data_IF_271062633502
#
_entry.id   IF_271062633502
#
_cell.length_a   1.000
_cell.length_b   1.000
_cell.length_c   1.000
_cell.angle_alpha   90.00
_cell.angle_beta   90.00
_cell.angle_gamma   90.00
#
_symmetry.space_group_name_H-M   'P 1'
#
loop_
_entity.id
_entity.type
_entity.pdbx_description
1 polymer ?
#
# COMPACT_ATOMS: atom_id res chain seq x y z
N UNK A 1 11.40 -7.74 -6.01
CA UNK A 1 11.31 -7.87 -7.32
C UNK A 1 10.84 -6.77 -7.74
N UNK A 2 10.09 -5.58 -7.23
CA UNK A 2 9.81 -4.60 -8.06
C UNK A 2 11.42 -3.36 -8.61
N UNK A 3 12.00 -3.50 -7.26
CA UNK A 3 13.54 -2.93 -7.49
C UNK A 3 14.00 -3.69 -8.98
N UNK A 4 14.34 -4.96 -8.82
CA UNK A 4 15.00 -5.81 -10.00
C UNK A 4 14.01 -5.35 -11.09
N UNK A 5 12.91 -5.64 -11.71
CA UNK A 5 11.73 -5.07 -12.90
C UNK A 5 11.91 -3.53 -12.88
N UNK A 6 12.16 -2.54 -12.15
CA UNK A 6 12.40 -1.29 -12.27
C UNK A 6 13.41 -0.77 -13.07
N UNK A 7 14.31 -1.45 -12.38
CA UNK A 7 15.75 -1.35 -13.26
C UNK A 7 16.06 -2.07 -14.25
N UNK A 8 15.74 -3.15 -14.50
CA UNK A 8 15.81 -3.91 -15.98
C UNK A 8 15.09 -3.55 -16.45
N UNK A 9 13.73 -2.75 -16.53
CA UNK A 9 12.98 -2.11 -17.55
C UNK A 9 13.65 -0.74 -18.05
N UNK A 10 13.60 -0.41 -17.17
CA UNK A 10 14.59 1.23 -17.55
C UNK A 10 15.76 0.59 -18.13
N UNK A 11 16.65 0.05 -17.78
CA UNK A 11 18.21 -0.51 -18.04
C UNK A 11 17.37 -0.49 -19.89
N UNK A 12 16.44 -1.50 -20.24
CA UNK A 12 15.53 -1.89 -21.77
C UNK A 12 15.89 -0.22 -22.50
N UNK A 13 15.29 0.54 -22.18
CA UNK A 13 14.87 1.95 -22.55
C UNK A 13 16.61 2.72 -22.69
N UNK A 14 17.45 2.69 -21.66
CA UNK A 14 18.28 3.44 -21.37
C UNK A 14 19.69 2.47 -22.67
N UNK A 15 19.90 1.20 -22.14
CA UNK A 15 20.35 0.35 -23.53
C UNK A 15 20.00 0.67 -25.48
N UNK A 16 18.61 0.95 -25.37
CA UNK A 16 18.11 1.29 -26.95
C UNK A 16 18.36 2.69 -27.18
N UNK A 17 18.40 3.75 -26.12
CA UNK A 17 18.75 5.19 -26.35
C UNK A 17 20.17 5.21 -26.93
N UNK A 18 20.89 4.26 -25.79
CA UNK A 18 22.82 4.49 -25.83
C UNK A 18 23.29 4.28 -27.52
N UNK A 19 22.36 3.78 -28.13
CA UNK A 19 22.68 2.93 -29.43
C UNK A 19 22.34 4.37 -30.50
N UNK A 20 21.79 5.21 -30.13
CA UNK A 20 21.58 6.49 -30.95
C UNK A 20 22.16 7.47 -30.50
N UNK A 21 22.35 7.88 -28.50
CA UNK A 21 23.33 9.22 -28.16
C UNK A 21 23.75 8.47 -27.11
N UNK A 22 25.19 8.28 -27.43
CA UNK A 22 25.47 7.18 -26.20
C UNK A 22 26.39 8.52 -24.90
N UNK A 23 26.19 9.78 -25.20
CA UNK A 23 26.21 10.56 -24.46
C UNK A 23 25.64 10.89 -23.36
N UNK A 24 23.85 10.96 -23.45
CA UNK A 24 23.12 10.79 -22.84
C UNK A 24 22.61 10.10 -21.58
N UNK A 25 23.57 8.95 -21.71
CA UNK A 25 23.29 7.43 -20.88
C UNK A 25 23.70 7.58 -19.28
N UNK A 26 24.50 8.37 -19.46
CA UNK A 26 24.56 9.05 -17.65
C UNK A 26 22.93 9.93 -17.24
N UNK A 27 23.17 10.48 -18.43
CA UNK A 27 22.05 11.63 -17.61
C UNK A 27 20.63 10.61 -17.39
N UNK A 28 20.35 9.86 -18.37
CA UNK A 28 19.34 9.20 -18.05
C UNK A 28 19.43 7.78 -17.32
N UNK A 29 20.05 7.79 -16.20
CA UNK A 29 20.36 6.92 -15.43
C UNK A 29 19.66 7.11 -14.49
N UNK A 30 19.07 7.97 -14.09
CA UNK A 30 17.71 8.43 -12.62
C UNK A 30 16.55 7.53 -12.83
N UNK A 31 16.37 7.05 -13.59
CA UNK A 31 15.19 6.05 -13.36
C UNK A 31 15.63 4.46 -12.74
N UNK A 32 16.78 3.94 -12.84
CA UNK A 32 17.28 2.82 -12.51
C UNK A 32 18.09 3.16 -11.00
N UNK A 33 18.37 4.34 -10.74
CA UNK A 33 18.61 4.68 -9.42
C UNK A 33 17.51 4.57 -8.24
N UNK A 34 16.66 5.51 -8.96
CA UNK A 34 15.32 5.36 -8.16
C UNK A 34 14.91 3.77 -8.27
N UNK A 35 14.28 2.81 -8.83
CA UNK A 35 14.16 1.47 -8.73
C UNK A 35 14.86 0.91 -7.70
N UNK A 36 16.20 1.17 -8.02
CA UNK A 36 17.36 0.60 -7.01
C UNK A 36 16.66 0.64 -5.69
N UNK A 37 16.72 1.88 -4.86
CA UNK A 37 15.96 2.06 -3.61
C UNK A 37 15.04 1.72 -3.26
N UNK A 38 14.12 1.35 -3.85
CA UNK A 38 13.09 0.68 -3.46
C UNK A 38 13.42 -0.48 -3.18
N UNK A 39 14.81 -1.16 -3.16
CA UNK A 39 15.24 -2.72 -2.71
C UNK A 39 15.78 -2.53 -1.18
N UNK A 40 16.03 -1.05 -0.81
CA UNK A 40 16.48 -0.68 0.91
C UNK A 40 15.39 -0.23 1.54
N UNK A 41 14.22 -0.36 1.02
CA UNK A 41 13.14 0.07 1.84
C UNK A 41 12.73 -1.65 2.44
N UNK A 42 13.00 -2.73 1.65
CA UNK A 42 12.43 -3.92 2.35
C UNK A 42 13.56 -4.27 3.06
N UNK A 43 14.53 -4.00 2.66
CA UNK A 43 15.84 -4.19 3.99
C UNK A 43 15.47 -3.21 5.24
N UNK A 44 15.27 -2.33 4.88
CA UNK A 44 14.70 -1.39 6.41
C UNK A 44 13.94 -2.06 7.38
N UNK A 45 12.66 -2.66 6.85
CA UNK A 45 11.76 -3.08 7.40
C UNK A 45 12.45 -4.69 7.69
N UNK A 46 13.01 -5.46 6.96
CA UNK A 46 13.81 -6.52 7.64
C UNK A 46 14.59 -6.86 8.30
N UNK A 47 15.15 -5.20 8.63
CA UNK A 47 16.37 -5.51 9.90
C UNK A 47 15.56 -4.61 11.22
N UNK A 48 14.37 -3.86 10.73
CA UNK A 48 13.65 -3.20 11.87
C UNK A 48 13.20 -4.49 12.95
N UNK A 49 12.55 -5.12 12.03
CA UNK A 49 11.39 -6.59 12.16
C UNK A 49 12.21 -7.36 13.26
N UNK A 50 13.63 -7.79 12.46
CA UNK A 50 15.01 -9.03 13.15
C UNK A 50 15.19 -8.34 14.59
N UNK A 51 15.44 -6.49 14.51
CA UNK A 51 16.01 -5.94 16.03
C UNK A 51 13.99 -6.04 17.08
N UNK A 52 13.32 -6.72 16.66
CA UNK A 52 12.00 -6.55 17.38
C UNK A 52 11.67 -7.79 17.57
N UNK A 53 12.71 -9.17 17.41
CA UNK A 53 12.02 -10.64 17.87
C UNK A 53 12.67 -10.91 18.79
N UNK A 54 12.15 -10.73 19.89
CA UNK A 54 12.68 -11.28 21.19
C UNK A 54 11.68 -12.90 21.37
N UNK A 55 12.37 -13.62 21.32
CA UNK A 55 11.94 -14.89 21.10
C UNK A 55 11.03 -15.32 22.95
N UNK A 56 11.40 -14.55 24.24
CA UNK A 56 11.38 -14.51 25.17
C UNK A 56 9.49 -13.65 25.28
N UNK A 57 9.43 -12.80 24.53
CA UNK A 57 8.02 -11.84 24.56
C UNK A 57 7.55 -12.06 23.36
N UNK A 58 7.75 -12.61 22.08
CA UNK A 58 6.68 -12.47 21.13
C UNK A 58 5.08 -13.12 21.00
N UNK A 59 4.31 -12.62 20.91
CA UNK A 59 3.22 -12.44 21.18
C UNK A 59 2.98 -12.42 19.69
N UNK A 60 1.91 -13.88 19.74
CA UNK A 60 0.81 -13.66 18.23
C UNK A 60 0.74 -12.27 17.31
N UNK A 61 0.34 -11.35 18.10
CA UNK A 61 -0.13 -9.97 18.01
C UNK A 61 1.01 -9.47 17.34
N UNK A 62 2.12 -9.48 17.84
CA UNK A 62 3.34 -8.70 17.06
C UNK A 62 3.84 -9.44 16.71
N UNK A 63 3.36 -11.20 15.92
CA UNK A 63 3.42 -11.61 15.02
C UNK A 63 2.53 -11.19 13.68
N UNK A 64 1.25 -10.84 13.70
CA UNK A 64 0.47 -10.24 12.74
C UNK A 64 1.11 -8.94 12.53
N UNK A 65 1.67 -7.97 13.51
CA UNK A 65 1.95 -6.84 12.77
C UNK A 65 2.90 -7.03 12.27
N UNK A 66 4.00 -7.62 12.25
CA UNK A 66 5.67 -8.00 11.59
C UNK A 66 5.04 -8.28 10.47
N UNK A 67 4.18 -9.15 9.87
CA UNK A 67 3.78 -10.28 8.73
C UNK A 67 2.82 -8.82 7.82
N UNK A 68 2.00 -7.96 8.51
CA UNK A 68 1.61 -7.29 7.71
C UNK A 68 2.19 -6.00 7.35
N UNK A 69 3.29 -5.60 7.90
CA UNK A 69 4.70 -4.38 8.21
C UNK A 69 5.42 -5.36 6.64
N UNK A 70 5.66 -6.23 6.39
CA UNK A 70 6.64 -6.85 5.70
C UNK A 70 6.04 -6.70 4.11
N UNK A 71 4.37 -7.05 4.14
CA UNK A 71 3.91 -7.46 3.01
C UNK A 71 3.41 -6.05 2.50
N UNK A 72 2.81 -5.21 3.52
CA UNK A 72 2.58 -3.81 3.04
C UNK A 72 3.81 -3.19 2.27
N UNK A 73 5.18 -3.31 2.56
CA UNK A 73 6.18 -2.50 2.04
C UNK A 73 6.59 -3.67 0.84
N UNK A 74 6.87 -4.84 1.15
CA UNK A 74 6.52 -5.56 -0.35
C UNK A 74 6.38 -5.37 -1.71
N UNK A 75 4.79 -5.39 -1.39
CA UNK A 75 3.96 -5.57 -2.06
C UNK A 75 3.74 -3.78 -2.89
N UNK A 76 3.80 -2.66 -2.18
CA UNK A 76 4.33 -1.83 -2.40
C UNK A 76 5.20 -1.38 -3.11
N UNK A 77 6.29 -1.36 -2.76
CA UNK A 77 7.68 -1.80 -3.49
C UNK A 77 7.73 -2.34 -4.70
N UNK A 78 6.81 -3.43 -4.93
CA UNK A 78 6.94 -4.55 -6.26
C UNK A 78 5.65 -3.40 -7.36
N UNK A 79 4.23 -2.59 -7.06
CA UNK A 79 3.97 -1.96 -7.37
C UNK A 79 4.53 -0.79 -8.14
N UNK A 80 4.95 0.21 -7.25
CA UNK A 80 6.34 1.08 -7.44
C UNK A 80 7.56 1.02 -8.68
N UNK A 81 7.65 0.00 -8.11
CA UNK A 81 8.82 -0.38 -9.26
C UNK A 81 8.29 -1.03 -10.83
N UNK A 82 7.37 -1.32 -11.02
CA UNK A 82 6.60 -1.91 -12.33
C UNK A 82 6.17 -0.58 -12.78
N UNK A 83 5.58 0.55 -12.21
CA UNK A 83 5.70 1.80 -12.58
C UNK A 83 6.76 2.49 -13.40
N UNK A 84 7.81 2.44 -11.98
CA UNK A 84 9.16 3.28 -12.75
C UNK A 84 9.56 2.65 -13.80
N UNK A 85 9.96 1.38 -13.78
CA UNK A 85 10.11 0.59 -15.00
C UNK A 85 9.33 0.94 -16.23
N UNK A 86 8.01 0.68 -16.51
CA UNK A 86 7.26 1.19 -17.47
C UNK A 86 7.51 2.78 -17.72
N UNK A 87 7.68 3.57 -16.92
CA UNK A 87 7.68 5.11 -17.37
C UNK A 87 8.76 5.27 -17.85
N UNK A 88 9.93 4.92 -17.11
CA UNK A 88 11.62 5.10 -17.18
C UNK A 88 11.91 4.81 -18.64
N UNK A 89 11.43 3.55 -19.00
CA UNK A 89 11.25 2.94 -20.34
C UNK A 89 11.26 3.81 -21.31
N UNK A 90 10.02 4.57 -21.44
CA UNK A 90 8.54 5.05 -22.02
C UNK A 90 9.56 6.38 -22.37
N UNK A 91 10.05 6.99 -21.46
CA UNK A 91 10.30 8.13 -21.07
C UNK A 91 12.06 8.74 -21.26
N UNK A 92 12.79 7.62 -21.45
CA UNK A 92 13.95 7.85 -21.61
C UNK A 92 14.59 7.20 -23.21
N UNK A 93 13.56 6.30 -24.15
CA UNK A 93 13.43 6.70 -25.17
C UNK A 93 12.98 8.12 -25.71
N UNK A 94 11.97 8.44 -25.05
CA UNK A 94 11.41 9.56 -25.19
C UNK A 94 12.32 11.01 -25.46
N UNK A 95 13.08 11.09 -24.44
CA UNK A 95 14.02 11.91 -24.09
C UNK A 95 15.09 12.23 -25.02
N UNK A 96 15.73 10.66 -25.68
CA UNK A 96 16.62 10.23 -26.25
C UNK A 96 16.29 11.54 -27.84
N UNK A 97 15.06 11.23 -27.94
CA UNK A 97 14.45 11.90 -29.32
C UNK A 97 14.47 13.55 -28.90
N UNK A 98 13.87 14.09 -27.79
CA UNK A 98 13.84 15.33 -27.21
C UNK A 98 13.95 15.60 -25.73
N UNK A 99 15.45 16.31 -25.30
CA UNK A 99 15.78 16.56 -24.36
C UNK A 99 14.76 17.36 -23.48
N UNK A 100 14.10 17.94 -23.95
CA UNK A 100 13.53 18.94 -23.02
C UNK A 100 12.73 17.71 -22.06
N UNK A 101 12.24 16.87 -22.70
CA UNK A 101 11.13 16.24 -21.60
C UNK A 101 11.93 15.50 -20.45
N UNK A 102 13.09 15.61 -20.09
CA UNK A 102 13.63 15.39 -19.41
C UNK A 102 13.39 15.44 -17.89
N UNK A 103 12.93 16.82 -17.29
CA UNK A 103 12.08 16.77 -16.46
C UNK A 103 10.51 16.59 -16.21
N UNK A 104 9.84 16.42 -17.18
CA UNK A 104 8.90 15.97 -17.73
C UNK A 104 8.68 14.57 -16.85
N UNK A 105 9.72 13.82 -17.35
CA UNK A 105 9.85 12.31 -16.89
C UNK A 105 10.54 12.01 -15.39
N UNK A 106 11.16 13.33 -14.82
CA UNK A 106 11.75 13.04 -13.52
C UNK A 106 10.16 12.93 -12.69
N UNK A 107 9.61 14.49 -13.23
CA UNK A 107 8.57 14.54 -12.20
C UNK A 107 7.54 13.25 -12.14
N UNK A 108 7.26 12.55 -13.37
CA UNK A 108 6.70 11.45 -13.21
C UNK A 108 6.86 10.13 -11.99
N UNK A 109 8.55 9.95 -12.09
CA UNK A 109 9.10 9.35 -11.54
C UNK A 109 8.93 9.11 -10.39
N UNK A 110 9.43 10.25 -9.49
CA UNK A 110 8.91 11.20 -8.14
C UNK A 110 7.40 10.57 -7.51
N UNK A 111 6.54 10.33 -8.85
CA UNK A 111 5.07 10.15 -8.16
C UNK A 111 5.30 8.59 -8.25
N UNK A 112 6.10 8.26 -9.00
CA UNK A 112 5.67 6.48 -8.76
C UNK A 112 6.47 5.68 -7.54
N UNK A 113 7.89 6.53 -7.03
CA UNK A 113 8.56 6.68 -6.22
C UNK A 113 7.67 7.03 -4.49
N UNK A 114 7.13 7.74 -4.79
CA UNK A 114 6.58 8.21 -3.40
C UNK A 114 5.31 6.91 -2.88
N UNK A 115 4.72 6.68 -3.99
CA UNK A 115 4.15 4.72 -3.89
C UNK A 115 4.83 3.77 -2.87
N UNK A 116 5.73 3.64 -2.99
CA UNK A 116 6.98 2.93 -2.33
C UNK A 116 7.19 3.66 -1.01
N UNK A 117 7.70 4.94 -0.53
CA UNK A 117 7.52 5.41 0.30
C UNK A 117 6.27 5.19 1.36
N UNK A 118 5.34 5.43 0.69
CA UNK A 118 3.78 5.11 1.30
C UNK A 118 3.66 4.11 1.93
N UNK A 119 4.34 2.59 1.39
CA UNK A 119 4.24 1.56 2.28
C UNK A 119 5.29 1.44 3.23
N UNK A 120 6.53 2.22 2.62
CA UNK A 120 7.33 2.01 3.93
C UNK A 120 7.04 2.93 5.21
N UNK A 121 6.55 4.19 4.81
CA UNK A 121 5.51 5.05 6.18
C UNK A 121 4.84 3.96 7.13
N UNK A 122 3.83 3.13 6.20
CA UNK A 122 2.72 2.21 7.13
C UNK A 122 3.51 0.73 7.14
N UNK A 123 4.64 0.39 6.87
CA UNK A 123 5.08 -0.73 7.50
C UNK A 123 5.54 -0.43 8.39
N UNK A 124 6.72 0.62 8.49
CA UNK A 124 7.12 1.20 9.88
C UNK A 124 6.52 1.94 11.02
N UNK A 125 5.05 2.02 10.69
CA UNK A 125 4.25 2.68 12.08
C UNK A 125 3.61 1.49 12.29
N UNK A 126 3.11 0.31 11.72
CA UNK A 126 2.81 -1.24 12.35
C UNK A 126 3.84 -1.49 13.00
N UNK A 127 5.33 -1.84 12.53
CA UNK A 127 5.95 -2.29 13.44
C UNK A 127 6.57 -1.30 14.34
N UNK A 128 6.49 -0.50 14.80
CA UNK A 128 6.76 0.62 16.08
C UNK A 128 5.73 0.38 16.85
N UNK A 129 4.57 0.17 16.79
CA UNK A 129 3.23 0.66 17.47
C UNK A 129 2.90 -1.36 17.72
N UNK A 130 3.93 -2.21 17.14
CA UNK A 130 3.45 -3.91 17.75
C UNK A 130 3.85 -4.00 19.00
N UNK A 131 5.20 -3.50 19.75
CA UNK A 131 5.77 -3.66 20.87
C UNK A 131 4.99 -3.02 21.92
N UNK A 132 4.32 -1.85 21.51
CA UNK A 132 3.64 -1.18 22.51
C UNK A 132 2.42 -1.58 23.25
N UNK A 133 1.70 -1.76 22.20
CA UNK A 133 0.19 -2.51 21.97
C UNK A 133 0.29 -4.19 22.46
N UNK A 134 1.30 -4.94 22.52
CA UNK A 134 1.76 -6.29 22.49
C UNK A 134 1.99 -6.99 23.83
N UNK A 135 2.27 -5.46 24.98
CA UNK A 135 3.08 -5.91 26.04
C UNK A 135 2.00 -6.26 26.96
N UNK A 136 2.32 -7.58 27.43
CA UNK A 136 1.49 -8.30 28.75
C UNK A 136 0.36 -9.21 28.45
N UNK A 137 0.61 -9.42 26.97
CA UNK A 137 -0.88 -10.65 26.19
C UNK A 137 -0.10 -12.28 26.24
N UNK A 138 1.51 -12.22 26.37
CA UNK A 138 2.63 -12.97 27.18
C UNK A 138 2.57 -13.41 28.42
N UNK A 139 2.20 -14.34 29.40
CA UNK A 139 2.86 -14.65 30.48
C UNK A 139 4.18 -15.37 29.64
N UNK A 140 5.62 -15.09 30.47
CA UNK A 140 6.46 -15.91 29.86
C UNK A 140 6.51 -17.33 29.69
N UNK A 141 7.23 -18.13 28.80
CA UNK A 141 7.50 -19.83 28.59
C UNK A 141 8.33 -19.72 30.28
N UNK A 142 7.18 -20.93 30.45
CA UNK A 142 7.72 -21.42 31.55
C UNK A 142 8.61 -22.95 30.60
N UNK A 143 10.15 -22.99 31.26
CA UNK A 143 10.36 -23.75 30.39
C UNK A 143 10.05 -25.21 31.00
N UNK A 144 9.06 -25.43 31.85
CA UNK A 144 8.81 -26.93 32.69
C UNK A 144 7.59 -27.32 32.28
N UNK A 145 7.27 -26.61 31.49
CA UNK A 145 5.36 -27.05 30.65
C UNK A 145 5.30 -27.30 29.29
N UNK A 146 5.99 -27.62 28.46
CA UNK A 146 6.13 -27.46 27.16
C UNK A 146 4.58 -26.96 26.18
N UNK A 147 4.35 -25.44 26.63
CA UNK A 147 2.89 -25.41 26.59
C UNK A 147 3.12 -24.17 25.25
N UNK A 148 2.74 -24.19 24.41
CA UNK A 148 2.39 -23.22 23.33
C UNK A 148 1.29 -22.53 24.05
N UNK A 149 1.56 -21.05 23.35
CA UNK A 149 0.49 -19.80 24.31
C UNK A 149 -0.81 -20.51 24.60
N UNK A 150 -1.02 -21.05 26.01
CA UNK A 150 -2.41 -21.38 26.62
C UNK A 150 -2.43 -20.96 28.01
N UNK A 151 -2.99 -20.19 28.11
CA UNK A 151 -3.70 -19.83 29.63
C UNK A 151 -4.91 -19.34 28.94
N UNK A 152 -6.30 -20.31 28.62
CA UNK A 152 -7.10 -20.13 28.26
C UNK A 152 -7.83 -21.51 28.06
N UNK A 153 -7.71 -22.43 28.94
CA UNK A 153 -8.81 -23.94 28.82
C UNK A 153 -9.05 -24.57 27.54
N UNK A 154 -8.03 -25.46 26.88
CA UNK A 154 -8.76 -26.21 25.81
C UNK A 154 -7.98 -27.87 26.63
N UNK A 155 -8.12 -27.75 27.82
CA UNK A 155 -8.01 -29.18 28.83
C UNK A 155 -9.57 -29.81 28.85
N UNK A 156 -10.08 -30.64 28.19
CA UNK A 156 -11.25 -31.60 28.06
C UNK A 156 -12.57 -30.98 28.79
N UNK A 157 -13.17 -30.74 27.42
CA UNK A 157 -15.13 -31.15 27.15
C UNK A 157 -14.74 -32.66 27.65
N UNK A 158 -15.33 -33.45 28.76
CA UNK A 158 -16.49 -34.14 28.48
C UNK A 158 -17.63 -33.12 28.00
N UNK A 159 -18.11 -34.51 27.21
CA UNK A 159 -19.55 -34.45 26.64
C UNK A 159 -20.63 -34.51 27.74
N UNK A 160 -21.04 -33.43 28.70
CA UNK A 160 -22.00 -33.45 29.46
C UNK A 160 -22.95 -32.21 28.94
N UNK A 161 -24.53 -32.34 29.02
CA UNK A 161 -25.34 -31.43 29.27
C UNK A 161 -25.64 -29.73 29.53
N UNK A 162 -26.39 -29.37 28.28
CA UNK A 162 -26.82 -28.52 28.22
C UNK A 162 -27.89 -28.31 29.86
N UNK A 163 -27.04 -27.14 30.54
CA UNK A 163 -27.98 -25.95 31.32
C UNK A 163 -28.20 -24.88 31.25
N UNK A 164 -29.08 -24.19 31.14
CA UNK A 164 -29.30 -23.10 30.88
C UNK A 164 -29.07 -21.63 31.90
N UNK A 165 -27.99 -21.66 32.74
CA UNK A 165 -27.52 -20.84 33.56
C UNK A 165 -25.72 -20.05 33.45
N UNK A 166 -25.09 -20.73 32.06
CA UNK A 166 -24.14 -20.21 31.72
C UNK A 166 -23.53 -19.16 30.61
N UNK A 167 -24.58 -18.16 30.22
CA UNK A 167 -25.50 -17.52 29.39
C UNK A 167 -24.52 -15.71 30.19
N UNK A 168 -22.85 -15.80 30.72
CA UNK A 168 -22.31 -14.37 31.06
C UNK A 168 -20.67 -14.86 31.27
N UNK A 169 -20.57 -15.88 30.84
CA UNK A 169 -18.76 -15.65 30.13
C UNK A 169 -18.43 -15.05 29.13
N UNK A 170 -18.09 -13.80 28.75
CA UNK A 170 -17.92 -12.86 27.78
C UNK A 170 -16.51 -13.91 27.10
N UNK A 171 -16.79 -14.84 26.12
CA UNK A 171 -15.23 -14.93 25.10
C UNK A 171 -13.83 -14.14 25.69
N UNK A 172 -12.85 -14.69 25.65
CA UNK A 172 -11.49 -14.30 25.85
C UNK A 172 -11.24 -13.49 24.32
N UNK A 173 -11.24 -12.40 24.06
CA UNK A 173 -10.32 -12.24 22.24
C UNK A 173 -9.50 -12.88 22.04
N UNK A 174 -10.05 -13.42 20.79
CA UNK A 174 -9.01 -14.13 20.29
C UNK A 174 -7.93 -13.69 19.40
N UNK A 175 -6.58 -13.85 20.01
CA UNK A 175 -5.51 -13.12 19.00
C UNK A 175 -5.41 -12.87 17.42
N UNK A 176 -6.20 -14.30 17.46
CA UNK A 176 -6.24 -14.19 15.69
C UNK A 176 -7.47 -13.12 15.37
N UNK A 177 -7.83 -12.52 15.73
CA UNK A 177 -9.12 -11.24 15.31
C UNK A 177 -8.21 -10.23 14.81
N UNK A 178 -6.58 -10.06 15.62
CA UNK A 178 -5.99 -9.07 15.16
C UNK A 178 -5.31 -8.99 13.69
N UNK A 179 -5.41 -10.27 13.25
CA UNK A 179 -4.50 -10.54 11.97
C UNK A 179 -5.86 -10.17 10.93
N UNK A 180 -6.73 -9.85 10.87
CA UNK A 180 -7.76 -9.43 10.13
C UNK A 180 -7.44 -7.82 10.09
N UNK A 181 -7.34 -7.30 11.37
CA UNK A 181 -7.11 -6.00 11.24
C UNK A 181 -5.63 -5.51 10.86
N UNK A 182 -4.72 -6.69 10.81
CA UNK A 182 -3.47 -6.08 10.13
C UNK A 182 -3.49 -6.32 8.65
N UNK A 183 -4.45 -7.69 8.13
CA UNK A 183 -4.63 -7.41 6.62
C UNK A 183 -5.39 -6.75 6.02
N UNK A 184 -6.71 -5.89 7.16
CA UNK A 184 -7.04 -4.28 6.24
C UNK A 184 -6.25 -3.42 6.66
N UNK A 185 -5.05 -3.42 6.80
CA UNK A 185 -4.17 -2.37 6.58
C UNK A 185 -3.68 -2.66 5.79
N UNK A 186 -3.41 -3.85 5.88
CA UNK A 186 -2.08 -4.22 4.19
C UNK A 186 -2.90 -4.22 2.85
N UNK A 187 -4.21 -5.15 3.02
CA UNK A 187 -5.10 -4.84 1.92
C UNK A 187 -5.48 -3.26 1.14
N UNK A 188 -5.49 -2.16 2.43
CA UNK A 188 -6.00 -1.03 1.88
C UNK A 188 -4.64 -0.40 0.89
N UNK A 189 -3.90 -0.46 1.64
CA UNK A 189 -2.06 0.18 1.00
C UNK A 189 -1.89 -0.61 -0.35
N UNK A 190 -2.29 -2.15 -0.13
CA UNK A 190 -1.25 -2.68 -1.51
C UNK A 190 -2.17 -2.33 -2.24
N UNK A 191 -3.86 -2.04 -2.40
CA UNK A 191 -4.20 -2.19 -3.39
C UNK A 191 -4.44 -0.52 -4.21
N UNK A 192 -4.41 0.32 -2.76
CA UNK A 192 -3.82 1.60 -3.61
C UNK A 192 -3.38 1.73 -4.39
N UNK A 193 -2.17 1.46 -3.90
CA UNK A 193 -0.41 1.68 -4.07
C UNK A 193 -0.58 1.12 -5.79
N UNK A 194 -0.94 -0.03 -5.85
CA UNK A 194 -1.49 -0.91 -6.85
C UNK A 194 -2.18 -0.41 -8.30
N UNK A 195 -3.21 0.28 -7.53
CA UNK A 195 -4.33 1.73 -8.28
C UNK A 195 -3.49 2.82 -8.77
N UNK A 196 -2.58 3.54 -8.05
CA UNK A 196 -2.12 4.25 -8.62
C UNK A 196 -0.57 4.19 -9.18
N UNK A 197 0.15 3.05 -8.91
CA UNK A 197 1.20 3.03 -9.90
C UNK A 197 0.73 2.38 -11.40
N UNK A 198 -0.35 1.50 -11.35
CA UNK A 198 -1.39 1.60 -13.13
C UNK A 198 -1.55 2.62 -13.81
N UNK A 199 -2.51 3.49 -13.39
CA UNK A 199 -2.61 5.06 -13.28
C UNK A 199 -1.04 5.74 -13.52
N UNK A 200 0.16 5.68 -12.98
CA UNK A 200 0.70 6.32 -13.18
C UNK A 200 1.56 5.79 -14.26
N UNK A 201 1.21 4.67 -14.80
CA UNK A 201 2.64 4.00 -15.38
C UNK A 201 1.98 4.09 -17.19
N UNK A 202 0.42 3.66 -17.07
CA UNK A 202 -0.56 3.94 -18.26
C UNK A 202 -0.49 5.95 -18.71
N UNK A 203 -0.62 6.46 -18.08
CA UNK A 203 -0.55 7.99 -18.31
C UNK A 203 0.99 8.36 -18.36
N UNK A 204 1.96 8.00 -17.63
CA UNK A 204 3.40 8.57 -17.94
C UNK A 204 4.21 7.91 -19.75
N UNK A 205 3.26 6.40 -19.63
CA UNK A 205 3.61 6.39 -21.26
C UNK A 205 3.09 7.43 -22.35
N UNK A 206 1.91 7.22 -21.98
CA UNK A 206 1.01 8.49 -23.38
C UNK A 206 1.36 9.88 -22.99
N UNK A 207 2.15 10.57 -21.60
CA UNK A 207 2.78 11.62 -21.81
C UNK A 207 3.93 11.64 -22.39
N UNK A 208 4.99 10.32 -22.21
CA UNK A 208 6.16 10.08 -22.64
C UNK A 208 5.91 10.18 -24.46
N UNK A 209 5.16 9.38 -25.09
CA UNK A 209 4.93 9.80 -26.55
C UNK A 209 4.25 10.72 -27.33
N UNK A 210 3.49 11.50 -26.10
CA UNK A 210 3.13 12.72 -26.61
C UNK A 210 4.03 13.83 -26.74
N UNK A 211 4.85 13.73 -25.23
CA UNK A 211 6.30 14.78 -25.48
C UNK A 211 7.17 14.86 -26.21
N UNK A 212 7.48 13.77 -27.08
CA UNK A 212 7.80 13.66 -28.14
C UNK A 212 7.51 14.82 -29.69
N UNK A 213 6.40 15.05 -29.45
CA UNK A 213 6.16 16.01 -30.77
C UNK A 213 5.55 16.94 -30.10
N UNK A 214 4.59 17.00 -29.04
CA UNK A 214 4.34 18.42 -28.60
C UNK A 214 5.14 18.73 -27.00
N UNK A 215 6.53 19.07 -26.85
CA UNK A 215 6.86 19.10 -25.67
C UNK A 215 6.36 19.89 -24.38
N UNK A 216 5.81 21.14 -25.16
CA UNK A 216 5.40 22.13 -24.78
C UNK A 216 4.11 21.99 -23.99
N UNK A 217 3.46 21.10 -24.00
CA UNK A 217 2.60 20.81 -23.46
C UNK A 217 2.26 19.70 -22.26
N UNK A 218 3.60 19.07 -22.00
CA UNK A 218 4.09 18.22 -21.06
C UNK A 218 3.65 18.24 -19.70
N UNK A 219 4.01 19.59 -18.86
CA UNK A 219 3.84 19.86 -17.87
C UNK A 219 2.26 20.36 -17.45
N UNK A 220 1.69 20.79 -18.70
CA UNK A 220 -0.10 20.43 -18.06
C UNK A 220 -0.90 18.75 -18.00
N UNK A 221 0.35 18.22 -19.25
CA UNK A 221 -0.21 17.03 -19.03
C UNK A 221 0.49 15.95 -17.86
N UNK A 222 1.16 16.33 -16.71
CA UNK A 222 1.27 15.70 -15.61
C UNK A 222 -0.32 15.77 -14.79
N UNK A 223 -0.99 16.69 -15.82
CA UNK A 223 -2.54 16.19 -14.03
C UNK A 223 -3.21 14.75 -14.04
N UNK A 224 -2.90 13.69 -14.77
CA UNK A 224 -4.02 12.32 -14.48
C UNK A 224 -2.90 11.68 -13.47
N UNK A 225 -1.24 12.05 -13.85
CA UNK A 225 0.01 11.49 -12.82
C UNK A 225 -0.53 11.70 -11.57
N UNK A 226 -0.76 13.23 -10.91
CA UNK A 226 -1.02 13.23 -10.13
C UNK A 226 -2.24 12.99 -9.03
N UNK A 227 -3.49 12.90 -10.16
CA UNK A 227 -3.97 12.39 -9.97
C UNK A 227 -4.38 10.96 -9.48
N UNK A 228 -3.48 10.31 -10.05
CA UNK A 228 -3.29 8.62 -9.98
C UNK A 228 -2.41 8.42 -8.13
N UNK A 229 -1.72 9.39 -8.40
CA UNK A 229 -0.56 9.64 -6.51
C UNK A 229 -1.47 9.53 -5.66
N UNK A 230 -2.62 10.63 -5.82
CA UNK A 230 -3.45 10.84 -4.29
C UNK A 230 -4.43 9.17 -3.91
N UNK A 231 -4.26 8.51 -4.74
CA UNK A 231 -4.96 7.64 -4.33
C UNK A 231 -4.58 6.29 -3.62
N UNK A 232 -2.87 6.86 -3.70
CA UNK A 232 -1.90 5.96 -2.70
C UNK A 232 -1.95 6.57 -1.33
N UNK A 233 -2.36 8.03 -1.03
CA UNK A 233 -3.02 8.47 -0.01
C UNK A 233 -3.88 8.00 0.79
N UNK A 234 -4.65 7.86 0.02
CA UNK A 234 -6.23 7.14 0.57
C UNK A 234 -6.30 6.30 1.22
N UNK A 235 -5.38 5.05 0.36
CA UNK A 235 -4.83 3.92 1.32
C UNK A 235 -3.59 4.02 2.64
N UNK A 236 -2.79 4.85 2.53
CA UNK A 236 -2.21 5.54 3.69
C UNK A 236 -3.04 6.10 4.85
N UNK A 237 -3.73 7.15 4.36
CA UNK A 237 -4.63 7.47 5.29
C UNK A 237 -5.64 6.37 6.37
N UNK A 238 -5.97 5.36 5.81
CA UNK A 238 -7.06 4.76 6.07
C UNK A 238 -5.90 3.74 7.00
N UNK A 239 -4.98 2.82 6.75
CA UNK A 239 -3.85 2.08 7.33
C UNK A 239 -3.50 3.08 8.20
N UNK A 240 -2.88 4.36 8.39
CA UNK A 240 -3.02 4.84 9.80
C UNK A 240 -3.93 4.89 10.72
N UNK A 241 -5.27 5.11 10.45
CA UNK A 241 -6.33 5.51 11.02
C UNK A 241 -6.54 4.03 12.06
N UNK A 242 -6.60 3.23 11.12
CA UNK A 242 -6.67 1.56 11.37
C UNK A 242 -5.50 1.09 12.47
N UNK A 243 -4.02 1.03 12.26
CA UNK A 243 -3.44 1.03 12.64
C UNK A 243 -3.54 1.76 14.46
N UNK A 244 -4.14 2.88 14.54
CA UNK A 244 -4.29 4.07 15.37
C UNK A 244 -5.45 2.89 16.67
N UNK A 245 -6.46 2.98 16.33
CA UNK A 245 -7.37 2.66 16.20
C UNK A 245 -7.38 0.95 16.74
N UNK A 246 -6.57 -0.03 16.58
CA UNK A 246 -6.02 -1.40 17.19
C UNK A 246 -5.67 -1.34 18.61
N UNK A 247 -6.48 -1.89 19.60
CA UNK A 247 -5.86 -2.24 21.28
C UNK A 247 -6.16 -3.62 20.96
N UNK A 248 -4.94 -4.10 21.47
CA UNK A 248 -4.34 -5.50 21.44
C UNK A 248 -5.35 -6.02 22.62
N UNK A 249 -5.65 -5.41 23.81
CA UNK A 249 -6.28 -6.09 24.65
C UNK A 249 -7.59 -6.24 24.47
N UNK A 250 -8.72 -5.53 23.86
CA UNK A 250 -10.11 -5.45 23.56
C UNK A 250 -10.27 -5.45 22.15
N UNK A 251 -9.66 -6.02 21.69
CA UNK A 251 -9.92 -6.46 20.03
C UNK A 251 -10.87 -7.54 19.82
N UNK A 252 -12.14 -7.16 19.56
CA UNK A 252 -12.98 -8.21 19.09
C UNK A 252 -12.76 -8.70 17.86
N UNK A 253 -13.82 -9.90 17.16
CA UNK A 253 -13.71 -10.26 16.03
C UNK A 253 -14.63 -9.45 15.13
N UNK A 254 -15.05 -9.13 15.39
CA UNK A 254 -16.32 -7.98 14.77
C UNK A 254 -15.41 -6.57 14.57
N UNK A 255 -14.61 -5.96 15.36
CA UNK A 255 -13.74 -5.27 15.25
C UNK A 255 -12.45 -5.45 14.03
N UNK A 256 -12.26 -6.67 13.94
CA UNK A 256 -11.25 -7.69 13.06
C UNK A 256 -11.65 -7.28 11.75
N UNK A 257 -13.28 -8.27 11.79
CA UNK A 257 -13.81 -7.88 9.96
C UNK A 257 -14.24 -6.97 10.32
N UNK A 258 -14.79 -6.08 10.73
CA UNK A 258 -15.04 -4.28 10.35
C UNK A 258 -13.37 -3.71 9.89
N UNK A 259 -12.41 -3.81 10.11
CA UNK A 259 -11.73 -3.47 10.03
C UNK A 259 -10.81 -3.91 8.57
N UNK A 260 -10.76 -5.13 8.35
CA UNK A 260 -10.66 -5.68 7.14
C UNK A 260 -11.69 -5.01 6.40
N UNK A 261 -12.84 -5.66 6.16
CA UNK A 261 -13.82 -4.85 5.50
C UNK A 261 -13.37 -3.13 4.89
N UNK A 262 -13.52 -2.63 5.90
CA UNK A 262 -12.81 -0.79 5.76
C UNK A 262 -11.77 -1.03 4.68
N UNK A 263 -10.52 -1.70 4.71
CA UNK A 263 -9.26 -1.75 4.35
C UNK A 263 -9.54 -2.08 2.80
N UNK A 264 -10.11 -3.51 2.86
CA UNK A 264 -10.49 -4.04 1.25
C UNK A 264 -11.25 -2.74 0.75
N UNK A 265 -12.65 -1.91 1.20
CA UNK A 265 -13.35 -1.25 0.35
C UNK A 265 -12.49 0.03 -0.45
N UNK A 266 -11.56 0.61 0.93
CA UNK A 266 -10.99 1.40 0.53
C UNK A 266 -9.80 1.28 -0.94
N UNK A 267 -9.23 0.02 -0.72
CA UNK A 267 -8.29 -0.27 -1.34
C UNK A 267 -8.92 -0.88 -3.22
N UNK A 268 -9.79 -1.50 -3.06
CA UNK A 268 -10.17 -2.21 -4.36
C UNK A 268 -11.04 -1.03 -5.04
N UNK A 269 -11.46 0.10 -4.14
CA UNK A 269 -12.48 1.35 -5.17
C UNK A 269 -11.05 2.03 -5.65
N UNK A 270 -10.35 2.15 -4.79
CA UNK A 270 -8.76 2.69 -5.09
C UNK A 270 -8.03 2.24 -6.18
N UNK A 271 -7.92 0.47 -6.52
CA UNK A 271 -7.55 0.09 -7.24
C UNK A 271 -8.26 0.32 -8.70
N UNK A 272 -9.36 0.23 -8.67
CA UNK A 272 -10.49 0.35 -9.64
C UNK A 272 -10.42 2.27 -10.60
N UNK A 273 -10.36 3.03 -9.26
CA UNK A 273 -10.24 4.25 -9.87
C UNK A 273 -8.66 4.32 -10.41
N UNK A 274 -7.53 4.15 -9.89
CA UNK A 274 -6.72 4.13 -10.72
C UNK A 274 -6.31 2.99 -12.04
N UNK A 275 -7.00 2.46 -12.15
CA UNK A 275 -6.97 1.74 -13.55
C UNK A 275 -7.74 2.52 -14.31
N UNK A 276 -9.26 3.20 -14.31
CA UNK A 276 -9.87 4.16 -14.62
C UNK A 276 -9.33 5.50 -15.32
N UNK A 277 -8.45 6.08 -14.22
CA UNK A 277 -7.17 7.39 -14.69
C UNK A 277 -6.03 6.93 -15.37
N UNK A 278 -5.62 5.77 -15.31
CA UNK A 278 -4.97 4.94 -16.26
C UNK A 278 -5.12 5.20 -18.00
N UNK A 279 -6.41 4.40 -18.37
CA UNK A 279 -6.83 4.55 -19.53
C UNK A 279 -7.22 5.68 -19.98
N UNK A 280 -7.82 6.49 -18.95
CA UNK A 280 -8.58 8.01 -19.57
C UNK A 280 -7.24 8.98 -19.15
N UNK A 281 -5.90 9.02 -19.00
CA UNK A 281 -5.35 9.42 -18.92
C UNK A 281 -4.14 9.29 -19.99
N UNK A 282 -3.82 7.95 -20.31
CA UNK A 282 -3.04 7.70 -21.51
C UNK A 282 -4.02 8.16 -22.94
N UNK A 283 -5.20 8.12 -23.17
CA UNK A 283 -6.06 7.86 -24.51
C UNK A 283 -6.12 9.68 -24.17
N UNK A 284 -6.37 10.46 -23.28
CA UNK A 284 -6.71 11.34 -23.28
C UNK A 284 -5.23 12.82 -23.48
N UNK A 285 -4.61 12.08 -22.79
CA UNK A 285 -2.81 12.66 -22.95
C UNK A 285 -2.59 12.90 -24.75
N UNK A 286 -3.00 11.70 -25.16
CA UNK A 286 -2.57 11.62 -26.51
C UNK A 286 -3.47 12.64 -27.47
N UNK A 287 -4.85 12.31 -27.13
CA UNK A 287 -5.81 12.91 -27.67
C UNK A 287 -5.68 14.61 -27.90
N UNK A 288 -5.27 14.92 -26.54
CA UNK A 288 -4.81 16.90 -26.24
C UNK A 288 -3.37 16.75 -27.37
N UNK A 289 -2.89 16.00 -27.73
CA UNK A 289 -1.86 16.37 -28.66
C UNK A 289 -2.14 16.39 -29.76
N UNK A 290 -3.51 16.18 -30.01
CA UNK A 290 -4.05 16.61 -31.73
C UNK A 290 -4.57 17.99 -31.31
N UNK A 291 -6.22 17.76 -30.51
CA UNK A 291 -6.95 18.84 -30.42
C UNK A 291 -6.98 19.36 -28.77
N UNK A 292 -6.30 20.28 -28.66
CA UNK A 292 -5.70 21.43 -27.30
C UNK A 292 -7.00 21.47 -26.30
N UNK A 293 -8.70 21.80 -27.43
CA UNK A 293 -9.93 22.04 -26.87
C UNK A 293 -10.28 20.65 -25.96
N UNK A 294 -9.65 19.24 -25.82
CA UNK A 294 -9.92 18.67 -25.73
C UNK A 294 -9.83 18.05 -24.04
N UNK A 295 -8.61 19.13 -23.57
CA UNK A 295 -7.81 19.19 -22.42
C UNK A 295 -9.18 19.17 -20.84
N UNK A 296 -9.84 19.58 -21.39
CA UNK A 296 -11.15 20.41 -20.16
C UNK A 296 -12.08 19.06 -20.07
N UNK A 297 -12.31 18.51 -21.28
CA UNK A 297 -13.09 17.32 -21.02
C UNK A 297 -12.33 15.75 -20.69
N UNK A 298 -11.11 16.14 -20.81
CA UNK A 298 -10.21 15.29 -20.27
C UNK A 298 -9.93 14.83 -18.05
N UNK A 299 -9.87 16.65 -18.38
CA UNK A 299 -10.10 16.56 -17.28
C UNK A 299 -11.39 16.41 -16.16
N UNK A 300 -12.39 16.32 -16.91
CA UNK A 300 -13.35 16.33 -16.15
C UNK A 300 -14.10 14.69 -15.85
N UNK A 301 -13.87 14.16 -17.01
CA UNK A 301 -13.39 12.65 -17.18
C UNK A 301 -12.77 12.39 -15.58
N UNK A 302 -11.54 12.53 -15.54
CA UNK A 302 -10.48 12.61 -14.06
C UNK A 302 -11.26 12.59 -12.93
N UNK A 303 -11.98 13.94 -12.85
CA UNK A 303 -12.68 13.66 -11.81
C UNK A 303 -13.26 12.60 -11.09
N UNK A 304 -14.41 12.45 -12.79
CA UNK A 304 -15.49 11.38 -12.14
C UNK A 304 -14.67 9.70 -11.62
N UNK A 305 -13.91 10.09 -12.74
CA UNK A 305 -12.62 8.55 -12.21
C UNK A 305 -12.23 7.94 -10.71
N UNK A 306 -11.53 9.75 -10.32
CA UNK A 306 -11.30 9.85 -8.76
C UNK A 306 -12.40 9.88 -8.24
N UNK A 307 -13.44 10.58 -7.99
CA UNK A 307 -14.52 10.10 -6.91
C UNK A 307 -14.94 9.21 -6.83
N UNK A 308 -14.59 8.02 -7.50
CA UNK A 308 -14.83 6.16 -7.16
C UNK A 308 -13.74 6.06 -6.10
N UNK A 309 -12.75 6.62 -6.11
CA UNK A 309 -11.45 6.58 -5.10
C UNK A 309 -12.37 7.04 -3.92
N UNK A 310 -12.45 8.22 -3.90
CA UNK A 310 -13.41 8.82 -3.10
C UNK A 310 -14.19 8.56 -2.23
N UNK A 311 -15.20 7.88 -2.66
CA UNK A 311 -16.82 6.94 -2.06
C UNK A 311 -16.22 5.88 -1.21
N UNK A 312 -15.03 5.08 -2.15
CA UNK A 312 -14.68 4.29 -1.38
C UNK A 312 -13.78 4.51 0.49
N UNK A 313 -12.88 5.84 0.07
CA UNK A 313 -12.41 6.52 1.42
C UNK A 313 -13.38 6.74 2.49
N UNK A 314 -14.59 7.42 1.93
CA UNK A 314 -15.30 7.62 3.00
C UNK A 314 -16.14 5.96 3.79
N UNK A 315 -16.60 5.45 2.65
CA UNK A 315 -17.26 4.53 3.31
C UNK A 315 -16.19 3.56 4.15
N UNK A 316 -15.17 3.56 3.65
CA UNK A 316 -13.97 2.94 4.74
C UNK A 316 -13.27 3.49 5.95
N UNK A 317 -13.99 4.92 6.01
CA UNK A 317 -13.11 5.79 7.46
C UNK A 317 -14.98 5.34 8.35
N UNK A 318 -16.02 5.87 7.80
CA UNK A 318 -17.42 5.71 8.70
C UNK A 318 -17.34 4.01 9.11
N UNK A 319 -16.78 3.30 8.18
CA UNK A 319 -16.71 1.77 8.81
C UNK A 319 -15.75 1.87 10.27
N UNK A 320 -14.83 1.96 9.62
CA UNK A 320 -13.32 1.92 10.61
C UNK A 320 -13.53 2.84 12.08
N UNK A 321 -14.60 4.00 11.92
CA UNK A 321 -15.08 4.68 12.84
C UNK A 321 -16.07 4.33 13.93
N UNK A 322 -17.07 3.66 13.12
CA UNK A 322 -18.20 2.72 13.47
C UNK A 322 -18.01 1.21 14.67
N UNK A 323 -17.08 0.77 13.74
CA UNK A 323 -16.44 -0.45 14.79
C UNK A 323 -15.79 -0.31 15.80
N UNK A 324 -15.26 0.57 16.74
CA UNK A 324 -14.52 1.29 17.86
C UNK A 324 -16.16 1.44 19.17
N UNK A 325 -17.07 1.75 18.01
CA UNK A 325 -18.39 1.83 18.85
C UNK A 325 -19.10 0.70 19.04
N UNK A 326 -19.02 -0.17 18.19
CA UNK A 326 -20.05 -1.56 18.19
C UNK A 326 -19.39 -2.33 18.53
N UNK A 327 -18.25 -2.62 18.76
CA UNK A 327 -17.13 -3.64 19.09
C UNK A 327 -16.97 -3.94 20.74
N UNK A 328 -17.46 -2.25 21.19
CA UNK A 328 -17.09 -2.90 22.96
C UNK A 328 -18.27 -3.45 23.47
N UNK A 329 -17.10 -4.05 24.38
CA UNK A 329 -18.16 -5.35 25.28
C UNK A 329 -18.41 -5.85 24.45
N UNK A 330 -18.18 -6.72 23.66
CA UNK A 330 -18.49 -7.81 23.08
C UNK A 330 -17.84 -9.10 23.12
N UNK A 331 -16.19 -8.81 24.48
CA UNK A 331 -15.41 -9.67 24.47
C UNK A 331 -14.86 -9.76 25.75
N UNK A 332 -14.54 -10.36 26.68
CA UNK A 332 -13.96 -9.89 28.20
C UNK A 332 -11.95 -10.03 27.54
N UNK A 333 -11.80 -8.76 28.19
CA UNK A 333 -9.67 -8.43 28.14
C UNK A 333 -8.90 -9.54 28.06
N UNK A 334 -7.82 -9.78 27.28
CA UNK A 334 -7.45 -11.07 27.15
C UNK A 334 -6.22 -11.18 28.34
N UNK A 335 -6.42 -9.76 29.40
CA UNK A 335 -5.25 -9.67 30.65
C UNK A 335 -6.48 -10.20 32.03
N UNK A 336 -7.40 -10.72 31.94
CA UNK A 336 -8.50 -10.85 33.14
C UNK A 336 -8.26 -12.20 33.33
#
# INVERSE_FOLDING_TARGET
>A
MGAAYGTAKSGVGISSMGVMRPDMVMRSIIPVVMAGVLGIYGLITAVIINGKMDAATYSAYSGYAHLGAGLTVGMSSLAAGLAIGIVGDAGVRANAQQPRLFVGMILILIFAEALGLYGLIVGLVVASTAEGKGKGLCTPYNVVSKQFCHKGLYEAQPMAMYSASTLMEMQKCDPSSAFFGFMGVTSAIVFANMGAAYGTAKSGVGISSMGVMRPDMVMRSIIPVVMAGVLGIYGLITAVIINGKMDAATYSAYSGYAHLGAGLTVGMSSLAAGLAIGIVGDAGVRANAQQPRLFVGMILILIFAEALGLYGLIVGLVVASTAEGKGKGLCSPYNV
#
